data_IF_782103193419
#
_entry.id   IF_782103193419
#
_cell.length_a   1.000
_cell.length_b   1.000
_cell.length_c   1.000
_cell.angle_alpha   90.00
_cell.angle_beta   90.00
_cell.angle_gamma   90.00
#
_symmetry.space_group_name_H-M   'P 1'
#
loop_
_entity.id
_entity.type
_entity.pdbx_description
1 polymer ?
#
# COMPACT_ATOMS: atom_id res chain seq x y z
N UNK A 1 2.52 20.02 -4.39
CA UNK A 1 3.78 19.01 -3.37
C UNK A 1 3.15 19.08 -2.39
N UNK A 2 3.85 18.75 -1.47
CA UNK A 2 3.63 18.25 -0.03
C UNK A 2 3.86 19.37 0.85
N UNK A 3 2.95 19.63 2.12
CA UNK A 3 2.94 20.71 2.93
C UNK A 3 4.28 20.58 3.76
N UNK A 4 4.45 19.54 4.03
CA UNK A 4 5.91 19.74 4.77
C UNK A 4 6.92 18.01 4.50
N UNK A 5 7.95 18.23 4.54
CA UNK A 5 8.79 17.08 4.50
C UNK A 5 9.57 16.41 5.99
N UNK A 6 9.73 15.63 6.24
CA UNK A 6 10.31 15.25 7.44
C UNK A 6 10.78 14.09 7.66
N UNK A 7 11.49 13.30 8.62
CA UNK A 7 12.43 12.09 8.66
C UNK A 7 12.31 11.45 9.99
N UNK A 8 12.37 10.25 10.38
CA UNK A 8 12.24 9.72 11.82
C UNK A 8 13.17 8.58 11.65
N UNK A 9 13.80 8.11 12.81
CA UNK A 9 14.68 6.88 12.81
C UNK A 9 14.17 6.10 13.07
N UNK A 10 13.90 4.76 12.43
CA UNK A 10 13.93 3.65 12.67
C UNK A 10 14.36 2.97 13.91
N UNK A 11 13.79 1.42 14.22
CA UNK A 11 14.41 0.69 15.41
C UNK A 11 15.81 0.54 15.12
N UNK A 12 16.34 0.25 14.05
CA UNK A 12 17.72 -0.34 13.84
C UNK A 12 18.42 0.77 13.48
N UNK A 13 18.22 2.34 13.09
CA UNK A 13 18.66 3.56 12.82
C UNK A 13 18.91 3.92 11.69
N UNK A 14 18.03 3.20 10.64
CA UNK A 14 17.24 3.67 9.45
C UNK A 14 16.69 4.69 9.45
N UNK A 15 17.53 5.59 8.72
CA UNK A 15 16.34 7.17 8.52
C UNK A 15 15.33 7.17 7.84
N UNK A 16 14.03 7.06 7.48
CA UNK A 16 12.84 7.22 7.12
C UNK A 16 12.34 8.45 6.53
N UNK A 17 12.01 8.89 5.29
CA UNK A 17 11.46 10.46 4.65
C UNK A 17 10.55 9.91 5.03
N UNK A 18 9.47 11.56 5.01
CA UNK A 18 7.92 10.89 4.80
C UNK A 18 7.72 12.86 4.56
N UNK A 19 6.33 12.35 4.27
CA UNK A 19 5.68 13.93 3.40
C UNK A 19 4.00 13.71 3.97
N UNK A 20 3.92 15.25 4.23
CA UNK A 20 2.25 15.03 4.69
C UNK A 20 1.86 16.50 3.80
N UNK A 21 0.51 16.11 3.34
CA UNK A 21 0.22 17.17 2.47
C UNK A 21 -1.43 17.37 3.32
N UNK A 22 -1.29 19.03 3.60
CA UNK A 22 -2.50 19.09 4.66
C UNK A 22 -3.97 20.19 3.39
N UNK A 23 -4.89 19.56 4.22
CA UNK A 23 -6.84 19.74 3.61
C UNK A 23 -6.20 21.91 3.64
N UNK A 24 -6.97 22.45 3.21
CA UNK A 24 -7.25 23.66 3.73
C UNK A 24 -8.54 23.73 4.91
N UNK A 25 -8.34 24.02 6.37
CA UNK A 25 -8.39 23.63 7.18
C UNK A 25 -8.41 22.54 7.97
N UNK A 26 -9.24 22.20 9.20
CA UNK A 26 -9.13 20.99 10.01
C UNK A 26 -9.70 20.20 9.40
N UNK A 27 -8.67 18.70 9.64
CA UNK A 27 -8.63 17.70 8.95
C UNK A 27 -9.68 16.77 9.66
N UNK A 28 -10.35 15.99 8.75
CA UNK A 28 -11.55 15.38 9.46
C UNK A 28 -11.36 13.94 9.92
N UNK A 29 -9.99 13.41 9.33
CA UNK A 29 -9.32 11.84 9.02
C UNK A 29 -7.66 12.30 8.58
N UNK A 30 -6.90 11.33 9.05
CA UNK A 30 -6.08 11.18 8.43
C UNK A 30 -5.55 9.92 7.30
N UNK A 31 -4.79 9.80 6.68
CA UNK A 31 -4.99 8.81 5.75
C UNK A 31 -3.21 8.62 5.87
N UNK A 32 -2.81 7.31 6.23
CA UNK A 32 -1.50 7.28 5.84
C UNK A 32 -1.11 6.49 5.00
N UNK A 33 -0.38 6.53 3.75
CA UNK A 33 -0.36 5.97 2.08
C UNK A 33 1.33 5.35 2.50
N UNK A 34 1.32 4.06 2.27
CA UNK A 34 2.09 2.89 2.07
C UNK A 34 2.21 2.82 0.72
N UNK A 35 3.20 3.03 -0.56
CA UNK A 35 3.91 2.82 -2.11
C UNK A 35 4.36 1.18 -2.13
N UNK A 36 4.59 0.95 -3.69
CA UNK A 36 4.58 -0.20 -4.05
C UNK A 36 6.26 -0.41 -3.59
N UNK A 37 6.56 -1.66 -4.26
CA UNK A 37 7.48 -1.97 -4.55
C UNK A 37 8.59 -0.98 -6.32
N UNK A 38 9.83 -0.79 -5.62
CA UNK A 38 10.79 -0.01 -6.91
C UNK A 38 9.81 1.31 -7.12
N UNK A 39 9.03 2.30 -6.67
CA UNK A 39 9.05 3.44 -6.47
C UNK A 39 8.80 4.20 -5.34
N UNK A 40 7.93 4.86 -5.37
CA UNK A 40 8.34 6.20 -3.73
C UNK A 40 6.92 7.06 -3.43
N UNK A 41 6.77 7.69 -2.34
CA UNK A 41 5.52 8.16 -2.01
C UNK A 41 4.81 9.32 -3.10
N UNK A 42 5.82 10.52 -3.55
CA UNK A 42 5.57 11.03 -3.93
C UNK A 42 5.01 11.09 -5.48
N UNK A 43 4.97 9.71 -6.19
CA UNK A 43 4.13 9.33 -7.03
C UNK A 43 2.46 9.29 -7.02
N UNK A 44 2.18 9.51 -5.66
CA UNK A 44 0.73 9.49 -5.12
C UNK A 44 0.50 11.34 -4.72
N UNK A 45 1.14 12.10 -5.11
CA UNK A 45 1.05 13.29 -4.93
C UNK A 45 -0.52 14.07 -5.47
N UNK A 46 -0.96 13.69 -6.63
CA UNK A 46 -2.16 13.84 -6.97
C UNK A 46 -3.61 12.99 -6.33
N UNK A 47 -3.29 11.74 -5.51
CA UNK A 47 -3.88 11.42 -4.28
C UNK A 47 -4.56 11.98 -3.10
N UNK A 48 -2.88 12.19 -2.70
CA UNK A 48 -2.91 12.51 -1.89
C UNK A 48 -3.85 14.43 -1.95
N UNK A 49 -3.51 14.98 -2.99
CA UNK A 49 -4.28 16.46 -3.13
C UNK A 49 -5.97 16.15 -3.42
N UNK A 50 -6.27 15.12 -3.80
CA UNK A 50 -7.69 15.07 -3.99
C UNK A 50 -8.59 14.45 -2.96
N UNK A 51 -7.27 13.85 -1.91
CA UNK A 51 -8.00 13.48 -0.37
C UNK A 51 -8.04 14.82 0.36
N UNK A 52 -6.81 15.71 0.24
CA UNK A 52 -6.93 16.56 0.88
C UNK A 52 -7.90 17.72 0.56
N UNK A 53 -8.43 18.30 -0.77
CA UNK A 53 -10.33 18.73 -1.25
C UNK A 53 -11.15 17.97 -0.49
N UNK A 54 -10.83 16.76 -0.51
CA UNK A 54 -12.08 15.78 0.51
C UNK A 54 -12.18 16.24 2.26
N UNK A 55 -10.94 16.86 2.67
CA UNK A 55 -10.59 17.43 4.00
C UNK A 55 -9.76 16.46 4.84
N UNK A 56 -8.93 15.24 3.98
CA UNK A 56 -8.36 14.25 4.68
C UNK A 56 -7.33 14.81 4.76
N UNK A 57 -6.24 14.86 5.80
CA UNK A 57 -4.65 15.44 5.96
C UNK A 57 -3.77 13.65 5.53
N UNK A 58 -2.73 13.96 4.57
CA UNK A 58 -2.14 12.82 3.77
C UNK A 58 -0.97 12.38 4.51
N UNK A 59 -0.50 11.65 5.19
CA UNK A 59 0.96 11.17 5.45
C UNK A 59 1.21 9.86 4.43
N UNK A 60 2.64 10.06 4.03
CA UNK A 60 3.16 9.13 3.11
C UNK A 60 4.44 9.12 3.71
N UNK A 61 5.48 7.61 4.03
CA UNK A 61 6.81 7.99 3.89
C UNK A 61 7.06 7.04 2.42
N UNK A 62 8.97 7.58 2.20
CA UNK A 62 8.90 6.57 1.79
C UNK A 62 9.93 5.49 2.03
N UNK A 63 9.42 3.25 1.67
CA UNK A 63 10.41 2.77 2.27
C UNK A 63 11.43 2.72 2.40
N UNK A 64 11.95 1.99 3.41
CA UNK A 64 13.60 1.68 3.70
C UNK A 64 13.95 1.09 2.33
N UNK A 65 15.28 1.76 1.51
CA UNK A 65 15.51 1.29 0.05
C UNK A 65 14.78 1.98 -0.88
N UNK A 66 13.86 3.13 -0.48
CA UNK A 66 13.08 3.46 -1.59
C UNK A 66 13.42 4.44 -1.59
N UNK A 67 12.95 5.63 -2.42
CA UNK A 67 12.78 6.92 -2.74
C UNK A 67 14.02 7.75 -1.99
N UNK A 68 13.55 8.79 -0.97
CA UNK A 68 14.71 9.58 -0.40
C UNK A 68 14.69 8.51 1.13
N UNK A 69 14.39 7.57 1.11
CA UNK A 69 15.13 6.83 2.48
C UNK A 69 16.44 5.91 1.56
N UNK A 70 17.09 5.62 0.85
CA UNK A 70 17.67 4.96 -0.06
C UNK A 70 19.02 5.31 0.80
N UNK A 71 19.51 4.68 1.76
CA UNK A 71 20.74 4.81 2.28
C UNK A 71 21.70 4.84 1.62
N UNK A 72 23.31 4.49 2.71
CA UNK A 72 24.54 4.02 1.80
C UNK A 72 24.17 2.83 0.93
N UNK A 73 23.41 1.69 0.79
CA UNK A 73 23.17 0.74 -0.08
C UNK A 73 22.67 0.89 -1.05
N UNK A 74 22.20 0.06 -2.13
CA UNK A 74 21.60 -0.05 -3.24
C UNK A 74 20.15 0.33 -3.09
N UNK A 75 19.35 1.13 -4.62
CA UNK A 75 18.14 0.98 -3.94
C UNK A 75 17.66 -0.44 -4.21
N UNK A 76 16.68 -0.89 -3.34
CA UNK A 76 15.81 -1.77 -2.61
C UNK A 76 16.50 -2.86 -1.63
N UNK A 77 17.83 -2.36 -1.39
CA UNK A 77 18.40 -2.87 -0.02
C UNK A 77 17.34 -2.23 1.42
N UNK A 78 16.67 -3.38 2.17
CA UNK A 78 15.28 -2.74 3.27
C UNK A 78 16.33 -2.67 4.45
N UNK A 79 18.17 -2.55 4.31
CA UNK A 79 18.74 -2.78 5.33
C UNK A 79 18.86 -3.66 6.65
N UNK A 80 19.48 -3.91 7.67
CA UNK A 80 19.58 -4.34 8.63
C UNK A 80 17.88 -4.73 9.29
N UNK A 81 16.92 -4.40 9.05
CA UNK A 81 15.74 -4.35 9.88
C UNK A 81 14.95 -5.39 8.57
N UNK A 82 15.64 -5.40 7.63
CA UNK A 82 14.93 -5.91 6.22
C UNK A 82 13.00 -5.81 6.13
N UNK A 83 12.70 -6.85 5.88
CA UNK A 83 10.94 -6.51 5.23
C UNK A 83 10.64 -6.50 6.92
N UNK A 84 10.84 -7.08 8.21
CA UNK A 84 10.10 -6.76 9.57
C UNK A 84 9.98 -5.35 9.90
N UNK A 85 11.35 -4.88 9.54
CA UNK A 85 11.90 -2.96 9.64
C UNK A 85 10.41 -2.38 9.39
N UNK A 86 10.24 -2.92 7.66
CA UNK A 86 9.42 -2.33 6.56
C UNK A 86 8.01 -2.17 7.57
N UNK A 87 7.98 -2.96 7.53
CA UNK A 87 6.28 -3.46 8.44
C UNK A 87 6.29 -2.57 9.91
N UNK A 88 7.17 -3.03 10.55
CA UNK A 88 7.47 -2.15 11.70
C UNK A 88 7.51 -0.57 11.74
N UNK A 89 7.99 0.62 10.64
CA UNK A 89 8.23 1.71 10.13
C UNK A 89 6.61 2.07 9.62
N UNK A 90 5.66 1.09 9.48
CA UNK A 90 3.91 1.96 9.91
C UNK A 90 3.91 2.56 10.93
N UNK A 91 3.92 1.45 11.75
CA UNK A 91 3.72 1.54 13.10
C UNK A 91 4.43 2.67 13.63
N UNK A 92 5.48 3.08 13.10
CA UNK A 92 6.03 4.75 14.05
C UNK A 92 5.74 5.54 13.41
N UNK A 93 5.32 5.52 11.68
CA UNK A 93 4.39 6.52 11.46
C UNK A 93 2.61 7.06 11.41
N UNK A 94 2.26 5.45 11.89
CA UNK A 94 0.95 5.76 12.58
C UNK A 94 0.75 6.59 14.08
N UNK A 95 1.89 5.88 14.87
CA UNK A 95 2.17 6.67 15.93
C UNK A 95 2.13 8.52 16.04
N UNK A 96 3.51 8.67 15.12
CA UNK A 96 3.34 9.96 15.09
C UNK A 96 2.48 10.65 14.51
N UNK A 97 1.09 10.16 13.58
CA UNK A 97 -0.08 10.56 12.87
C UNK A 97 -1.01 10.91 14.43
N UNK A 98 -0.97 9.96 15.09
CA UNK A 98 -1.76 9.75 16.50
C UNK A 98 -1.36 10.96 17.77
N UNK A 99 -0.25 11.23 17.47
CA UNK A 99 0.39 12.11 18.29
C UNK A 99 0.34 13.68 17.92
N UNK A 100 0.48 14.01 16.58
CA UNK A 100 -0.09 15.22 15.68
C UNK A 100 -1.54 15.34 15.96
N UNK A 101 -1.91 14.38 15.96
CA UNK A 101 -3.72 14.61 15.63
C UNK A 101 -4.78 13.30 16.33
N UNK A 102 -4.21 13.78 17.80
CA UNK A 102 -5.25 13.13 18.42
C UNK A 102 -6.72 12.96 18.59
N UNK A 103 -7.18 11.72 18.30
CA UNK A 103 -8.62 11.25 18.28
C UNK A 103 -9.05 11.33 16.93
N UNK A 104 -8.21 11.65 15.87
CA UNK A 104 -8.85 12.37 14.27
C UNK A 104 -8.41 10.38 13.87
N UNK A 105 -9.34 10.20 13.08
CA UNK A 105 -9.53 8.63 13.15
C UNK A 105 -8.19 8.62 11.74
N UNK A 106 -7.60 6.95 11.98
CA UNK A 106 -6.67 6.85 10.77
C UNK A 106 -7.04 5.71 9.86
N UNK A 107 -6.93 6.38 8.96
CA UNK A 107 -6.97 5.00 7.54
C UNK A 107 -5.16 4.46 6.83
N UNK A 108 -4.82 3.19 6.91
CA UNK A 108 -4.32 2.48 6.35
C UNK A 108 -4.46 2.51 5.33
N UNK A 109 -3.29 3.39 3.81
CA UNK A 109 -3.74 3.12 2.35
C UNK A 109 -2.59 2.32 2.04
N UNK A 110 -2.36 1.01 1.75
CA UNK A 110 -1.43 0.26 0.91
C UNK A 110 -1.88 -0.14 -0.58
N UNK A 111 -0.53 0.20 -0.88
CA UNK A 111 -1.03 -0.30 -2.99
C UNK A 111 0.48 -1.47 -3.01
N UNK A 112 0.65 -2.36 -3.92
CA UNK A 112 1.21 -3.61 -4.06
C UNK A 112 2.06 -3.84 -3.35
N UNK A 113 3.34 -4.42 -2.73
CA UNK A 113 4.32 -4.41 -1.25
C UNK A 113 3.69 -3.94 -0.35
N UNK A 114 3.24 -2.35 -0.43
CA UNK A 114 3.06 -1.44 0.84
C UNK A 114 1.49 -2.66 1.36
N UNK A 115 0.45 -2.73 0.43
CA UNK A 115 -0.63 -3.91 1.07
C UNK A 115 -0.27 -4.57 0.98
N UNK A 116 0.64 -5.63 1.02
CA UNK A 116 1.09 -6.80 1.92
C UNK A 116 1.91 -6.33 3.04
N UNK A 117 2.33 -5.41 3.18
CA UNK A 117 3.27 -4.97 4.48
C UNK A 117 1.89 -4.35 5.38
N UNK A 118 0.84 -3.96 4.70
CA UNK A 118 -0.04 -3.52 5.92
C UNK A 118 -1.08 -4.83 6.30
N UNK A 119 -1.24 -6.16 5.37
CA UNK A 119 -2.03 -6.94 5.80
C UNK A 119 -0.94 -7.68 7.11
N UNK A 120 -0.11 -7.47 6.86
CA UNK A 120 0.86 -8.69 7.93
C UNK A 120 1.02 -7.73 8.84
N UNK A 121 1.22 -6.19 9.02
CA UNK A 121 0.90 -5.04 10.15
C UNK A 121 -0.53 -5.39 10.83
N UNK A 122 -1.87 -5.49 9.79
CA UNK A 122 -2.65 -5.72 11.07
C UNK A 122 -2.78 -7.30 11.41
N UNK A 123 -2.36 -7.92 11.41
CA UNK A 123 -2.10 -9.65 12.68
C UNK A 123 -1.91 -9.21 13.61
N UNK A 124 -1.54 -7.86 14.12
CA UNK A 124 -1.22 -7.69 15.63
C UNK A 124 -1.44 -6.23 16.20
N UNK A 125 -1.23 -5.13 15.22
CA UNK A 125 -1.67 -4.18 14.95
C UNK A 125 -2.62 -4.04 14.49
N UNK A 126 -3.93 -4.12 14.52
CA UNK A 126 -5.22 -3.69 13.58
C UNK A 126 -5.92 -2.82 14.30
N UNK A 127 -5.81 -2.95 15.83
CA UNK A 127 -6.52 -1.69 16.74
C UNK A 127 -5.55 0.06 16.67
N UNK A 128 -4.76 -0.29 16.14
CA UNK A 128 -4.02 0.74 15.53
C UNK A 128 -4.67 1.68 14.23
N UNK A 129 -5.55 0.78 13.18
CA UNK A 129 -6.32 1.45 11.94
C UNK A 129 -7.73 1.70 12.31
N UNK A 130 -8.61 2.81 11.62
CA UNK A 130 -9.81 3.19 11.74
C UNK A 130 -10.56 2.00 10.81
N UNK A 131 -9.78 1.87 9.60
CA UNK A 131 -10.22 1.37 8.50
C UNK A 131 -9.09 1.33 7.51
N UNK A 132 -8.73 0.62 6.46
CA UNK A 132 -7.97 -0.18 5.85
C UNK A 132 -8.34 -0.40 4.23
N UNK A 133 -6.93 0.47 3.71
CA UNK A 133 -7.26 0.29 1.97
C UNK A 133 -6.19 -0.17 1.41
N UNK A 134 -6.39 -1.38 0.99
CA UNK A 134 -5.60 -2.21 -0.35
C UNK A 134 -5.94 -2.10 -1.96
N UNK A 135 -4.76 -1.78 -2.22
CA UNK A 135 -4.95 -1.55 -4.22
C UNK A 135 -3.64 -2.20 -4.49
N UNK A 136 -3.65 -2.69 -5.64
CA UNK A 136 -3.24 -3.55 -6.39
C UNK A 136 -2.32 -5.03 -5.68
N UNK A 137 -2.96 -5.60 -4.55
CA UNK A 137 -3.48 -6.17 -3.70
C UNK A 137 -3.55 -7.99 -3.99
N UNK A 138 -3.61 -9.21 -3.37
CA UNK A 138 -3.79 -10.19 -3.80
C UNK A 138 -3.15 -11.23 -2.37
N UNK A 139 -3.54 -12.61 -2.37
CA UNK A 139 -3.12 -13.37 -1.83
C UNK A 139 -1.45 -13.67 -1.82
N UNK A 140 -0.95 -13.03 -1.73
CA UNK A 140 0.49 -12.97 -2.51
C UNK A 140 1.47 -14.18 -1.64
N UNK A 141 0.46 -15.02 -0.81
CA UNK A 141 1.86 -16.03 -0.44
C UNK A 141 1.66 -17.22 -1.76
N UNK A 142 0.17 -17.13 -2.63
CA UNK A 142 -0.14 -18.10 -3.78
C UNK A 142 0.85 -17.94 -4.76
N UNK A 143 1.38 -16.67 -5.24
CA UNK A 143 1.93 -16.06 -6.01
C UNK A 143 4.34 -16.74 -5.79
N UNK A 144 4.38 -16.90 -4.25
CA UNK A 144 5.59 -17.45 -4.30
C UNK A 144 6.78 -18.44 -5.24
N UNK A 145 5.42 -19.53 -5.36
CA UNK A 145 5.69 -20.56 -6.22
C UNK A 145 6.10 -20.19 -7.83
N UNK A 146 5.63 -19.04 -8.27
CA UNK A 146 6.14 -18.59 -9.95
C UNK A 146 7.34 -17.42 -9.53
N UNK A 147 7.66 -17.38 -8.76
CA UNK A 147 9.00 -16.26 -8.52
C UNK A 147 9.86 -17.03 -8.32
N UNK A 148 11.56 -16.20 -8.60
CA UNK A 148 12.74 -16.80 -7.99
C UNK A 148 12.96 -15.85 -7.20
N UNK A 149 13.14 -16.45 -5.88
CA UNK A 149 13.39 -15.84 -4.71
C UNK A 149 14.58 -15.94 -4.00
N UNK A 150 15.56 -16.66 -4.97
CA UNK A 150 17.51 -16.66 -5.00
C UNK A 150 18.02 -15.31 -5.63
N UNK A 151 17.22 -14.67 -5.95
CA UNK A 151 17.22 -13.60 -6.91
C UNK A 151 16.82 -11.95 -6.29
N UNK A 152 17.15 -10.70 -6.40
CA UNK A 152 16.23 -9.40 -6.54
C UNK A 152 14.91 -9.62 -7.18
N UNK A 153 13.74 -9.61 -6.47
CA UNK A 153 12.31 -9.07 -7.76
C UNK A 153 12.72 -8.63 -8.95
N UNK A 154 12.46 -8.97 -9.71
CA UNK A 154 12.31 -8.56 -11.41
C UNK A 154 10.93 -8.13 -11.67
N UNK A 155 10.60 -6.79 -11.85
CA UNK A 155 9.57 -6.45 -11.92
C UNK A 155 9.19 -6.19 -13.27
N UNK A 156 9.90 -6.34 -14.15
CA UNK A 156 9.36 -6.57 -15.92
C UNK A 156 8.86 -8.11 -15.98
N UNK A 157 9.22 -8.81 -14.99
CA UNK A 157 8.09 -10.27 -15.30
C UNK A 157 6.81 -10.34 -15.38
N UNK A 158 6.72 -9.03 -14.37
CA UNK A 158 5.03 -8.96 -14.98
C UNK A 158 4.56 -8.33 -16.03
N UNK A 159 5.19 -7.92 -16.64
CA UNK A 159 5.02 -7.42 -18.56
C UNK A 159 4.82 -8.95 -19.07
N UNK A 160 4.85 -9.71 -19.13
CA UNK A 160 4.59 -11.18 -19.45
C UNK A 160 3.38 -11.20 -20.55
N UNK A 161 1.82 -11.11 -19.60
CA UNK A 161 0.99 -10.65 -20.55
C UNK A 161 0.28 -9.62 -21.17
N UNK A 162 1.18 -8.83 -21.56
CA UNK A 162 1.44 -6.98 -21.85
C UNK A 162 2.03 -6.62 -23.22
N UNK A 163 2.40 -8.36 -24.10
CA UNK A 163 3.35 -8.44 -25.47
C UNK A 163 2.31 -7.95 -26.42
N UNK A 164 2.94 -7.99 -27.24
CA UNK A 164 3.77 -7.03 -27.43
C UNK A 164 4.01 -5.60 -26.50
N UNK A 165 5.20 -5.43 -25.68
CA UNK A 165 5.13 -4.44 -25.06
C UNK A 165 5.16 -3.12 -25.54
N UNK A 166 5.39 -1.95 -25.28
CA UNK A 166 5.68 -0.70 -25.74
C UNK A 166 7.42 -0.50 -24.15
N UNK A 167 7.24 -0.88 -23.00
CA UNK A 167 8.20 -0.55 -21.84
C UNK A 167 8.23 -2.26 -21.18
N UNK A 168 9.25 -2.39 -20.15
CA UNK A 168 8.96 -3.15 -19.29
C UNK A 168 8.01 -2.91 -18.38
N UNK A 169 7.67 -2.21 -18.01
CA UNK A 169 6.46 -1.37 -17.23
C UNK A 169 4.67 -1.19 -17.58
N UNK A 170 4.93 -1.49 -18.84
CA UNK A 170 2.90 -1.52 -19.18
C UNK A 170 2.18 -2.31 -18.01
N UNK A 171 2.28 -3.40 -17.42
CA UNK A 171 2.01 -3.97 -16.81
C UNK A 171 1.05 -2.99 -15.32
N UNK A 172 1.90 -2.09 -15.55
CA UNK A 172 1.54 -0.57 -14.17
C UNK A 172 0.26 -0.19 -14.34
N UNK A 173 -0.04 0.33 -15.58
CA UNK A 173 -1.34 1.26 -15.84
C UNK A 173 -1.24 1.28 -17.48
N UNK A 174 -2.50 1.51 -18.12
CA UNK A 174 -2.96 1.84 -19.50
C UNK A 174 -3.03 3.36 -19.94
N UNK A 175 -2.46 4.59 -18.82
CA UNK A 175 -1.90 5.69 -19.19
C UNK A 175 -0.63 5.48 -19.38
N UNK A 176 0.15 5.39 -20.71
CA UNK A 176 0.98 5.87 -21.16
C UNK A 176 2.11 6.64 -20.10
N UNK A 177 1.81 8.08 -20.26
CA UNK A 177 2.49 9.05 -19.94
C UNK A 177 2.74 8.79 -18.40
N UNK A 178 1.87 8.13 -17.73
CA UNK A 178 2.59 7.15 -16.10
C UNK A 178 3.84 6.28 -16.52
N UNK A 179 3.35 5.58 -17.00
CA UNK A 179 4.85 4.43 -17.35
C UNK A 179 6.09 5.43 -17.99
N UNK A 180 6.22 5.94 -18.67
CA UNK A 180 6.74 6.64 -19.41
C UNK A 180 7.58 7.57 -18.17
N UNK A 181 7.09 8.32 -17.60
CA UNK A 181 7.05 8.84 -15.92
C UNK A 181 8.04 7.94 -15.20
N UNK A 182 7.97 6.96 -14.91
CA UNK A 182 7.92 6.00 -13.79
C UNK A 182 9.45 5.29 -14.75
N UNK A 183 9.53 4.98 -16.20
CA UNK A 183 10.81 4.56 -16.90
C UNK A 183 11.91 5.33 -16.57
N UNK A 184 11.31 6.87 -16.87
CA UNK A 184 12.01 8.62 -16.71
C UNK A 184 12.50 8.12 -15.67
N UNK A 185 11.78 7.93 -14.61
CA UNK A 185 12.46 8.30 -12.83
C UNK A 185 13.57 7.10 -12.22
N UNK A 186 14.53 7.27 -11.89
CA UNK A 186 16.15 6.85 -11.56
C UNK A 186 15.66 6.31 -9.87
N UNK A 187 14.33 6.55 -9.35
CA UNK A 187 14.41 6.11 -8.37
C UNK A 187 13.09 5.16 -8.17
N UNK A 188 12.93 4.53 -9.52
CA UNK A 188 11.80 3.58 -9.79
C UNK A 188 12.42 2.40 -10.86
N UNK A 189 11.50 1.33 -10.43
CA UNK A 189 12.22 0.16 -11.75
C UNK A 189 12.92 -1.07 -11.26
N UNK A 190 13.25 -1.08 -9.93
CA UNK A 190 13.64 -1.90 -9.18
C UNK A 190 13.26 -2.83 -8.22
N UNK A 191 13.44 -4.01 -8.20
CA UNK A 191 13.00 -5.41 -6.90
C UNK A 191 13.71 -4.76 -5.20
N UNK A 192 13.12 -5.43 -4.67
CA UNK A 192 13.82 -5.49 -3.14
C UNK A 192 14.66 -6.58 -2.88
N UNK A 193 15.80 -7.01 -2.10
CA UNK A 193 16.37 -8.22 -2.26
C UNK A 193 15.67 -9.58 -2.18
N UNK A 194 16.54 -10.44 -2.35
CA UNK A 194 16.47 -12.04 -2.58
C UNK A 194 16.07 -12.15 -1.02
N UNK A 195 16.80 -11.41 0.24
CA UNK A 195 16.43 -12.23 2.01
C UNK A 195 14.95 -11.31 2.34
N UNK A 196 14.73 -10.08 1.66
CA UNK A 196 13.82 -9.33 1.90
C UNK A 196 12.70 -10.17 1.12
N UNK A 197 12.55 -10.79 -0.04
CA UNK A 197 11.91 -10.91 -0.81
C UNK A 197 11.62 -12.50 -0.53
N UNK A 198 12.55 -13.30 0.19
CA UNK A 198 11.88 -14.16 1.32
C UNK A 198 10.82 -14.40 2.49
N UNK A 199 11.44 -12.63 3.18
CA UNK A 199 10.75 -12.34 4.24
C UNK A 199 9.44 -12.15 4.10
N UNK A 200 9.06 -11.31 3.06
CA UNK A 200 7.84 -10.51 2.80
C UNK A 200 6.98 -11.95 2.32
N UNK A 201 7.49 -12.96 1.63
CA UNK A 201 6.28 -14.11 1.38
C UNK A 201 6.35 -15.19 2.48
N UNK A 202 7.73 -15.07 3.56
CA UNK A 202 7.40 -15.88 4.51
C UNK A 202 5.91 -15.43 5.82
N UNK A 203 6.08 -13.57 5.72
CA UNK A 203 4.84 -12.99 6.23
C UNK A 203 3.79 -13.21 5.63
N UNK A 204 4.09 -13.51 4.37
CA UNK A 204 2.64 -13.73 3.72
C UNK A 204 1.66 -14.59 3.77
N UNK A 205 2.54 -15.78 4.09
CA UNK A 205 2.34 -17.37 5.01
C UNK A 205 1.27 -17.23 6.07
N UNK A 206 1.85 -16.27 6.85
CA UNK A 206 0.79 -16.09 7.98
C UNK A 206 -0.78 -16.32 7.97
N UNK A 207 -0.87 -15.39 6.81
CA UNK A 207 -1.95 -15.12 6.41
C UNK A 207 -2.79 -16.80 5.79
N UNK A 208 -2.31 -18.19 6.04
CA UNK A 208 -2.57 -19.15 5.79
C UNK A 208 -3.25 -19.64 6.97
N UNK A 209 -2.74 -18.99 8.22
CA UNK A 209 -3.40 -19.45 9.46
C UNK A 209 -4.14 -18.59 9.85
N UNK A 210 -5.67 -19.59 10.07
CA UNK A 210 -6.94 -18.58 10.41
C UNK A 210 -7.14 -18.38 11.75
N UNK A 211 -6.09 -18.14 12.86
CA UNK A 211 -5.66 -17.73 14.02
C UNK A 211 -4.69 -16.54 13.57
N UNK A 212 -3.96 -16.46 12.99
CA UNK A 212 -3.59 -15.16 12.53
C UNK A 212 -4.36 -13.69 11.98
N UNK A 213 -5.19 -14.12 10.92
CA UNK A 213 -6.00 -13.54 10.46
C UNK A 213 -7.91 -13.13 11.20
N UNK A 214 -8.15 -14.57 12.07
CA UNK A 214 -8.77 -13.81 13.26
C UNK A 214 -8.36 -13.13 14.29
N UNK A 215 -7.04 -12.61 14.01
CA UNK A 215 -6.47 -11.48 15.21
C UNK A 215 -6.98 -10.27 14.91
N UNK A 216 -7.23 -9.89 13.08
CA UNK A 216 -7.36 -8.75 13.09
C UNK A 216 -9.04 -8.74 13.94
N UNK A 217 -9.14 -7.30 14.25
CA UNK A 217 -10.67 -6.73 14.71
C UNK A 217 -11.55 -7.06 13.57
N UNK A 218 -12.09 -7.80 13.63
CA UNK A 218 -13.64 -8.17 13.27
C UNK A 218 -14.62 -6.89 12.60
N UNK A 219 -14.36 -5.82 12.69
CA UNK A 219 -15.30 -4.71 13.20
C UNK A 219 -14.68 -3.75 12.34
N UNK A 220 -12.84 -4.00 11.46
CA UNK A 220 -12.49 -3.20 11.20
C UNK A 220 -12.97 -3.03 9.53
N UNK A 221 -12.92 -1.57 9.02
CA UNK A 221 -13.70 -1.52 7.50
C UNK A 221 -12.73 -1.79 6.49
N UNK A 222 -12.53 -2.84 5.85
CA UNK A 222 -11.62 -3.14 4.66
C UNK A 222 -12.14 -2.59 3.21
N UNK A 223 -11.26 -1.80 2.41
CA UNK A 223 -11.49 -1.86 1.59
C UNK A 223 -10.71 -1.87 0.34
N UNK A 224 -11.10 -2.99 -0.55
CA UNK A 224 -10.43 -3.72 -1.30
C UNK A 224 -10.26 -3.78 -2.91
N UNK A 225 -9.79 -2.41 -3.46
CA UNK A 225 -9.36 -2.30 -5.06
C UNK A 225 -8.40 -2.57 -5.60
N UNK A 226 -8.80 -3.02 -7.03
CA UNK A 226 -8.01 -3.73 -7.76
C UNK A 226 -8.29 -4.01 -9.30
N UNK A 227 -7.57 -3.93 -10.11
CA UNK A 227 -7.75 -3.82 -11.75
C UNK A 227 -8.08 -5.59 -12.06
N UNK A 228 -8.02 -5.79 -12.86
CA UNK A 228 -9.26 -7.09 -13.48
C UNK A 228 -7.94 -7.89 -14.42
N UNK A 229 -7.07 -6.60 -14.59
CA UNK A 229 -5.96 -7.43 -15.83
C UNK A 229 -4.60 -6.89 -15.15
N UNK A 230 -4.51 -6.55 -14.00
CA UNK A 230 -3.36 -6.93 -12.34
C UNK A 230 -2.97 -8.38 -13.02
N UNK A 231 -1.49 -8.12 -13.46
CA UNK A 231 -0.58 -9.65 -13.33
C UNK A 231 -0.39 -10.05 -11.82
N UNK A 232 0.12 -8.85 -10.76
CA UNK A 232 0.46 -9.28 -9.48
C UNK A 232 -0.99 -10.35 -8.55
N UNK A 233 -2.15 -9.63 -9.11
CA UNK A 233 -3.37 -10.65 -8.34
C UNK A 233 -3.92 -11.57 -9.51
N UNK A 234 -3.08 -11.85 -10.70
CA UNK A 234 -3.35 -12.97 -11.93
C UNK A 234 -4.86 -12.65 -11.87
N UNK A 235 -4.97 -11.81 -12.89
CA UNK A 235 -6.26 -11.40 -13.12
C UNK A 235 -7.46 -11.63 -12.32
N UNK A 236 -7.66 -11.63 -10.66
CA UNK A 236 -8.31 -11.79 -10.07
C UNK A 236 -7.86 -12.82 -9.34
N UNK A 237 -7.87 -14.17 -9.91
CA UNK A 237 -7.41 -15.17 -8.99
C UNK A 237 -6.68 -15.32 -7.24
N UNK A 238 -6.07 -14.25 -7.04
CA UNK A 238 -5.18 -14.27 -5.94
C UNK A 238 -6.21 -13.18 -5.29
N UNK A 239 -7.04 -12.82 -5.41
CA UNK A 239 -8.09 -11.84 -4.59
C UNK A 239 -9.30 -12.38 -3.75
N UNK A 240 -9.67 -13.33 -4.75
CA UNK A 240 -10.75 -14.80 -3.87
C UNK A 240 -9.98 -15.05 -2.91
N UNK A 241 -9.26 -15.71 -3.06
CA UNK A 241 -8.59 -16.49 -1.53
C UNK A 241 -8.55 -15.32 -0.65
N UNK A 242 -8.10 -13.87 -0.52
CA UNK A 242 -7.86 -13.21 0.25
C UNK A 242 -8.99 -12.79 0.96
N UNK A 243 -9.86 -12.13 0.16
CA UNK A 243 -11.53 -12.42 1.00
C UNK A 243 -12.24 -13.41 1.41
N UNK A 244 -11.68 -14.90 0.79
CA UNK A 244 -12.69 -15.60 1.21
C UNK A 244 -12.01 -16.15 3.09
N UNK A 245 -10.49 -15.92 3.45
CA UNK A 245 -9.84 -15.60 4.61
C UNK A 245 -10.19 -14.47 5.77
N UNK A 246 -10.58 -13.51 5.36
CA UNK A 246 -10.84 -12.36 5.83
C UNK A 246 -12.30 -12.46 6.03
N UNK A 247 -13.56 -13.15 5.00
CA UNK A 247 -14.45 -13.77 5.57
C UNK A 247 -14.53 -14.63 6.96
N UNK A 248 -13.53 -15.81 6.40
CA UNK A 248 -13.99 -16.80 6.92
C UNK A 248 -13.09 -16.38 9.18
N UNK A 249 -12.37 -15.50 8.74
CA UNK A 249 -12.02 -14.55 9.98
C UNK A 249 -13.60 -14.21 11.03
N UNK A 250 -13.67 -13.45 10.32
CA UNK A 250 -15.00 -12.47 10.80
C UNK A 250 -15.02 -11.50 10.78
N UNK A 251 -14.35 -10.87 9.41
CA UNK A 251 -14.20 -9.08 9.36
C UNK A 251 -15.89 -9.17 8.64
N UNK A 252 -16.48 -8.36 9.00
CA UNK A 252 -18.00 -8.22 8.53
C UNK A 252 -17.93 -6.87 7.89
N UNK A 253 -16.75 -6.10 7.76
CA UNK A 253 -16.58 -5.00 6.56
C UNK A 253 -15.61 -4.70 5.70
N UNK A 254 -16.36 -5.80 4.42
CA UNK A 254 -15.15 -5.93 3.57
C UNK A 254 -15.99 -5.50 2.34
N UNK A 255 -15.05 -4.08 1.87
CA UNK A 255 -15.70 -3.67 0.65
C UNK A 255 -14.79 -3.97 -0.58
N UNK A 256 -15.06 -5.17 -1.83
CA UNK A 256 -13.91 -5.21 -2.94
C UNK A 256 -14.71 -4.48 -3.72
N UNK A 257 -13.76 -3.79 -4.61
CA UNK A 257 -14.05 -3.25 -5.90
C UNK A 257 -13.06 -3.15 -7.11
N UNK A 258 -13.39 -4.23 -8.28
CA UNK A 258 -12.25 -4.61 -9.05
C UNK A 258 -12.91 -3.27 -10.71
N UNK A 259 -11.93 -3.06 -11.21
CA UNK A 259 -12.21 -2.09 -12.43
C UNK A 259 -12.11 -3.14 -13.82
N UNK A 260 -12.70 -3.25 -15.05
CA UNK A 260 -12.79 -3.28 -16.00
C UNK A 260 -11.11 -3.01 -16.77
N UNK A 261 -10.66 -3.95 -17.27
CA UNK A 261 -9.08 -3.57 -18.19
C UNK A 261 -8.15 -2.81 -17.37
N UNK A 262 -8.42 -2.61 -16.13
CA UNK A 262 -7.63 -1.88 -15.36
C UNK A 262 -6.18 -2.48 -14.98
N UNK A 263 -4.73 -2.25 -14.91
CA UNK A 263 -4.20 -2.96 -14.38
C UNK A 263 -3.66 -2.53 -13.17
N UNK A 264 -2.21 -2.79 -12.66
CA UNK A 264 -1.38 -2.94 -11.09
C UNK A 264 -1.98 -1.39 -10.14
N UNK A 265 -1.50 -0.85 -11.07
CA UNK A 265 -1.77 0.66 -10.43
C UNK A 265 -3.28 1.43 -10.24
N UNK A 266 -4.06 1.01 -10.36
CA UNK A 266 -5.94 1.80 -10.45
C UNK A 266 -5.04 3.56 -9.93
N UNK A 267 -4.89 3.77 -9.02
CA UNK A 267 -4.45 4.87 -8.72
C UNK A 267 -3.64 6.26 -9.69
N UNK A 268 -3.17 5.71 -10.59
CA UNK A 268 -2.48 5.99 -11.41
C UNK A 268 -3.01 5.96 -13.11
N UNK A 269 -4.21 4.92 -13.21
CA UNK A 269 -5.12 4.54 -14.26
C UNK A 269 -5.57 5.73 -14.67
N UNK A 270 -6.28 4.94 -16.46
CA UNK A 270 -6.65 5.84 -17.24
C UNK A 270 -8.06 6.12 -16.48
N UNK A 271 -8.62 5.74 -15.41
CA UNK A 271 -9.88 5.98 -15.11
C UNK A 271 -9.70 6.40 -13.45
N UNK A 272 -8.47 7.02 -13.03
CA UNK A 272 -8.06 7.22 -11.66
C UNK A 272 -8.89 8.10 -11.01
N UNK A 273 -9.52 9.21 -11.66
CA UNK A 273 -10.86 9.95 -11.42
C UNK A 273 -11.69 9.36 -10.68
N UNK A 274 -12.38 8.08 -11.12
CA UNK A 274 -13.57 7.57 -11.11
C UNK A 274 -13.10 6.89 -9.72
N UNK A 275 -11.74 6.21 -9.97
CA UNK A 275 -11.34 5.07 -8.50
C UNK A 275 -11.05 5.95 -7.20
N UNK A 276 -10.23 7.16 -7.23
CA UNK A 276 -10.46 8.21 -6.34
C UNK A 276 -11.69 8.70 -5.44
N UNK A 277 -12.58 8.82 -6.55
CA UNK A 277 -14.35 9.34 -6.33
C UNK A 277 -14.52 7.82 -5.18
N UNK A 278 -14.99 6.74 -5.56
CA UNK A 278 -15.18 5.76 -4.94
C UNK A 278 -14.14 5.72 -3.68
N UNK A 279 -13.04 5.39 -3.76
CA UNK A 279 -12.18 5.63 -2.49
C UNK A 279 -12.74 7.00 -1.49
N UNK A 280 -12.58 7.47 -2.08
CA UNK A 280 -13.66 9.22 -1.36
C UNK A 280 -14.59 8.79 -0.38
N UNK A 281 -15.88 7.96 -1.49
CA UNK A 281 -17.07 7.81 -0.84
C UNK A 281 -16.72 7.05 -0.27
N UNK A 282 -16.40 5.94 0.41
CA UNK A 282 -16.06 4.79 1.10
C UNK A 282 -15.02 5.47 2.52
N UNK A 283 -13.82 6.25 2.19
CA UNK A 283 -13.90 7.18 3.43
C UNK A 283 -14.52 8.20 4.08
N UNK A 284 -16.04 8.66 3.53
CA UNK A 284 -16.21 9.22 4.12
C UNK A 284 -17.21 8.51 5.05
N UNK A 285 -17.68 7.29 4.59
CA UNK A 285 -18.73 6.23 5.34
C UNK A 285 -17.92 5.39 6.57
N UNK A 286 -16.71 5.51 6.70
CA UNK A 286 -15.89 4.92 7.64
C UNK A 286 -15.96 6.20 8.48
N UNK A 287 -15.35 7.33 8.46
CA UNK A 287 -14.86 8.43 9.07
C UNK A 287 -16.28 9.21 9.55
N UNK A 288 -17.83 8.74 9.24
CA UNK A 288 -18.75 9.00 9.78
C UNK A 288 -19.39 7.85 10.29
N UNK A 289 -19.30 6.82 10.68
CA UNK A 289 -19.41 5.83 11.27
C UNK A 289 -18.62 5.88 12.37
N UNK A 290 -17.39 5.83 12.84
CA UNK A 290 -16.43 6.58 13.61
C UNK A 290 -16.49 7.36 14.70
N UNK A 291 -17.47 8.63 13.95
CA UNK A 291 -17.60 9.79 14.76
C UNK A 291 -19.03 9.31 15.44
N UNK A 292 -19.75 8.45 15.53
CA UNK A 292 -20.72 7.89 16.24
C UNK A 292 -20.66 7.27 17.14
N UNK A 293 -19.46 6.14 17.21
CA UNK A 293 -19.27 5.39 18.55
C UNK A 293 -18.49 6.27 19.24
N UNK A 294 -18.07 7.42 19.11
CA UNK A 294 -17.39 7.82 19.69
C UNK A 294 -18.29 9.18 20.65
N UNK A 295 -19.27 9.40 20.31
CA UNK A 295 -20.34 10.26 21.24
C UNK A 295 -21.47 9.65 22.35
#
# INVERSE_FOLDING_TARGET
MPSSTFSYTSADGTQIAAYRWDPDGPPRAAVQLTHGMGEHARRYEHVARALNEAGFVVYAQDHRGHGASIGAGDAGDLGQGGWAGLVDDIGLLSARIRAEHPGLPLILLGHSMGSFAVQQYLFEHSADADGVVLTGTAAIDLLEGALDLDQPIDLSAFNAPFQPARTDYDWLTRDEAIVDAYVADPRCGFGIDAGSARAMFAGARRGTDPAQVAAIRSGLPVYIAVGEADPVNAGLALLTPLTERYEAAGLTDVTVRTYPAARHEILNETNRDEVIAELTSWLDRVVTSTARLTR
#
